data_IF_262717941796
#
_entry.id   IF_262717941796
#
_cell.length_a   1.000
_cell.length_b   1.000
_cell.length_c   1.000
_cell.angle_alpha   90.00
_cell.angle_beta   90.00
_cell.angle_gamma   90.00
#
_symmetry.space_group_name_H-M   'P 1'
#
loop_
_entity.id
_entity.type
_entity.pdbx_description
1 polymer ?
#
# COMPACT_ATOMS: atom_id res chain seq x y z
N UNK A 1 14.46 3.04 -6.11
CA UNK A 1 13.43 2.60 -5.36
C UNK A 1 12.63 1.81 -6.31
N UNK A 2 11.90 0.58 -5.85
CA UNK A 2 10.79 -0.05 -6.55
C UNK A 2 9.86 0.88 -6.67
N UNK A 3 8.80 1.06 -7.84
CA UNK A 3 7.80 1.78 -7.93
C UNK A 3 6.39 0.85 -8.79
N UNK A 4 5.17 1.10 -8.28
CA UNK A 4 4.16 0.58 -8.90
C UNK A 4 3.60 1.49 -9.65
N UNK A 5 3.67 0.72 -11.10
CA UNK A 5 2.80 0.88 -12.59
C UNK A 5 1.63 0.47 -12.09
N UNK A 6 0.12 1.26 -12.95
CA UNK A 6 -0.89 0.64 -12.82
C UNK A 6 -1.68 1.19 -14.30
N UNK A 7 -2.14 0.02 -14.33
CA UNK A 7 -3.07 0.06 -15.97
C UNK A 7 -2.48 0.18 -17.12
N UNK A 8 -2.95 1.64 -17.67
CA UNK A 8 -2.64 2.16 -18.80
C UNK A 8 -1.08 2.76 -19.03
N UNK A 9 -0.66 3.15 -17.76
CA UNK A 9 1.39 2.94 -17.71
C UNK A 9 1.78 2.06 -17.94
N UNK A 10 1.34 1.08 -17.73
CA UNK A 10 2.43 -0.34 -18.23
C UNK A 10 2.12 -0.54 -19.49
N UNK A 11 1.51 -0.04 -20.78
CA UNK A 11 1.16 -0.36 -22.09
C UNK A 11 1.99 -0.80 -23.12
N UNK A 12 3.47 0.20 -23.17
CA UNK A 12 4.87 -0.04 -23.40
C UNK A 12 5.36 -1.42 -23.79
N UNK A 13 4.24 -2.24 -23.78
CA UNK A 13 4.98 -3.88 -24.06
C UNK A 13 4.11 -4.59 -25.34
N UNK A 14 4.81 -4.75 -26.10
CA UNK A 14 3.83 -5.27 -27.36
C UNK A 14 3.43 -6.72 -27.10
N UNK A 15 4.18 -7.38 -26.03
CA UNK A 15 3.37 -8.59 -26.31
C UNK A 15 2.08 -8.79 -24.72
N UNK A 16 1.88 -7.41 -24.16
CA UNK A 16 0.36 -7.64 -23.52
C UNK A 16 -0.16 -7.32 -24.45
N UNK A 17 -1.70 -7.57 -24.40
CA UNK A 17 -2.52 -8.23 -24.51
C UNK A 17 -3.90 -7.60 -24.08
N UNK A 18 -4.89 -7.32 -23.89
CA UNK A 18 -6.29 -6.90 -23.07
C UNK A 18 -7.54 -6.86 -23.82
N UNK A 19 -8.35 -7.26 -22.89
CA UNK A 19 -9.49 -6.81 -23.87
C UNK A 19 -10.59 -5.92 -22.49
N UNK A 20 -10.06 -5.64 -21.59
CA UNK A 20 -10.76 -4.57 -20.71
C UNK A 20 -10.25 -2.95 -20.43
N UNK A 21 -8.82 -3.12 -21.36
CA UNK A 21 -7.85 -2.00 -21.69
C UNK A 21 -6.98 -1.70 -20.63
N UNK A 22 -6.35 -2.81 -19.66
CA UNK A 22 -6.06 -2.79 -18.56
C UNK A 22 -5.88 -2.51 -17.60
N UNK A 23 -7.78 -2.11 -16.94
CA UNK A 23 -8.07 -1.79 -15.95
C UNK A 23 -7.75 -3.04 -14.58
N UNK A 24 -7.52 -2.62 -13.41
CA UNK A 24 -6.95 -3.72 -12.55
C UNK A 24 -5.39 -4.40 -12.50
N UNK A 25 -4.71 -3.96 -13.46
CA UNK A 25 -3.27 -4.35 -13.80
C UNK A 25 -2.13 -3.52 -13.03
N UNK A 26 -1.27 -3.94 -12.28
CA UNK A 26 -0.57 -2.97 -11.84
C UNK A 26 0.62 -3.90 -11.71
N UNK A 27 2.00 -3.43 -12.20
CA UNK A 27 3.64 -3.90 -12.38
C UNK A 27 4.76 -3.11 -11.48
N UNK A 28 5.78 -3.89 -10.86
CA UNK A 28 6.49 -2.93 -10.48
C UNK A 28 7.61 -3.10 -11.20
N UNK A 29 8.40 -2.23 -11.37
CA UNK A 29 9.59 -1.07 -11.74
C UNK A 29 10.88 -0.96 -10.55
N UNK A 30 11.95 -1.45 -11.15
CA UNK A 30 13.05 -0.91 -10.18
C UNK A 30 13.68 0.32 -10.76
N UNK A 31 13.66 2.08 -10.29
CA UNK A 31 13.73 2.44 -11.25
C UNK A 31 15.50 3.40 -9.97
N UNK A 32 16.79 3.24 -10.58
CA UNK A 32 17.78 3.40 -9.38
C UNK A 32 17.79 4.73 -9.11
N UNK A 33 17.58 5.57 -10.17
CA UNK A 33 18.05 7.04 -9.27
C UNK A 33 16.62 7.54 -8.19
N UNK A 34 15.80 6.64 -8.87
CA UNK A 34 14.50 7.21 -7.35
C UNK A 34 14.77 6.75 -6.28
N UNK A 35 14.20 7.66 -5.09
CA UNK A 35 14.18 7.85 -3.95
C UNK A 35 14.86 8.65 -3.15
N UNK A 36 14.65 9.27 -2.25
CA UNK A 36 15.69 10.43 -1.35
C UNK A 36 16.73 9.44 -0.40
N UNK A 37 17.26 9.87 0.37
CA UNK A 37 17.78 8.81 1.29
C UNK A 37 17.16 8.88 2.54
N UNK A 38 16.13 9.17 3.14
CA UNK A 38 14.82 9.07 4.15
C UNK A 38 14.10 8.50 3.53
N UNK A 39 13.39 8.37 2.15
CA UNK A 39 13.41 6.94 1.80
C UNK A 39 13.51 5.48 1.58
N UNK A 40 14.39 5.93 1.26
CA UNK A 40 15.64 4.73 0.93
C UNK A 40 15.82 4.08 2.49
N UNK A 41 15.90 4.96 3.37
CA UNK A 41 16.31 3.97 4.68
C UNK A 41 14.88 3.74 5.35
N UNK A 42 13.70 4.22 5.35
CA UNK A 42 12.38 3.55 5.82
C UNK A 42 12.28 2.83 4.63
N UNK A 43 12.17 2.20 3.50
CA UNK A 43 12.17 1.11 2.71
C UNK A 43 13.29 0.02 3.26
N UNK A 44 14.50 0.57 3.46
CA UNK A 44 14.92 -0.96 4.06
C UNK A 44 14.91 -1.29 5.95
N UNK A 45 14.25 -0.19 6.27
CA UNK A 45 13.78 -0.21 7.55
C UNK A 45 12.58 -1.14 7.69
N UNK A 46 11.54 -0.71 6.41
CA UNK A 46 10.26 -2.25 6.27
C UNK A 46 10.72 -3.44 6.11
N UNK A 47 12.14 -3.31 5.18
CA UNK A 47 12.23 -4.75 4.74
C UNK A 47 13.15 -5.61 5.74
N UNK A 48 13.98 -4.78 6.96
CA UNK A 48 14.18 -5.30 7.90
C UNK A 48 13.44 -5.71 8.85
N UNK A 49 12.20 -5.38 9.35
CA UNK A 49 11.01 -5.52 10.39
C UNK A 49 10.81 -6.94 9.54
N UNK A 50 10.32 -7.16 7.89
CA UNK A 50 9.63 -8.13 7.23
C UNK A 50 10.81 -9.34 7.25
N UNK A 51 12.02 -9.16 7.34
CA UNK A 51 13.17 -10.28 7.93
C UNK A 51 13.40 -10.63 8.46
N UNK A 52 13.03 -9.62 10.04
CA UNK A 52 12.77 -10.17 11.33
C UNK A 52 11.54 -11.28 12.28
N UNK A 53 10.73 -10.65 11.16
CA UNK A 53 9.15 -11.28 11.47
C UNK A 53 8.68 -12.23 10.86
N UNK A 54 9.11 -12.12 9.47
CA UNK A 54 7.92 -12.98 8.41
C UNK A 54 8.19 -14.99 9.05
N UNK A 55 8.89 -15.45 9.71
CA UNK A 55 8.42 -16.46 10.71
C UNK A 55 7.22 -16.68 11.59
N UNK A 56 6.90 -15.40 12.29
CA UNK A 56 5.74 -15.55 13.33
C UNK A 56 4.73 -14.58 12.46
N UNK A 57 5.27 -13.53 11.68
CA UNK A 57 3.50 -13.06 10.43
C UNK A 57 4.13 -13.54 9.19
N UNK A 58 3.23 -14.66 8.96
CA UNK A 58 3.12 -15.36 7.64
C UNK A 58 3.03 -14.28 6.60
N UNK A 59 1.97 -13.37 6.59
CA UNK A 59 1.40 -12.47 5.16
C UNK A 59 2.73 -11.56 5.53
N UNK A 60 2.76 -11.14 4.48
CA UNK A 60 3.26 -9.34 3.73
C UNK A 60 2.43 -8.93 3.89
N UNK A 61 2.63 -7.93 5.17
CA UNK A 61 1.29 -6.83 5.49
C UNK A 61 1.38 -5.77 4.49
N UNK A 62 1.65 -5.74 2.79
CA UNK A 62 1.42 -4.79 1.80
C UNK A 62 2.27 -3.56 2.06
N UNK A 63 3.12 -3.62 3.20
CA UNK A 63 3.38 -2.29 3.83
C UNK A 63 4.02 -1.69 3.05
N UNK A 64 5.33 -1.98 2.21
CA UNK A 64 6.07 -1.26 1.37
C UNK A 64 5.26 -0.82 0.20
N UNK A 65 4.37 -1.02 -0.37
CA UNK A 65 3.43 -0.18 -1.54
C UNK A 65 2.54 0.45 -0.83
N UNK A 66 1.92 0.45 -0.15
CA UNK A 66 1.10 1.21 0.84
C UNK A 66 1.87 2.93 1.45
N UNK A 67 2.76 2.81 1.78
CA UNK A 67 4.11 3.36 2.21
C UNK A 67 4.45 4.95 1.15
N UNK A 68 4.19 3.99 -0.22
CA UNK A 68 5.34 4.44 -1.52
C UNK A 68 3.88 5.01 -2.05
N UNK A 69 2.83 4.45 -1.90
CA UNK A 69 1.70 4.76 -2.99
C UNK A 69 0.68 6.13 -1.69
N UNK A 70 0.71 5.77 -0.62
CA UNK A 70 0.17 6.95 0.12
C UNK A 70 0.95 8.36 0.66
N UNK A 71 2.34 8.08 0.34
CA UNK A 71 3.26 9.48 -0.23
C UNK A 71 2.83 10.05 -1.47
N UNK A 72 2.83 9.34 -2.45
CA UNK A 72 2.37 9.47 -3.64
C UNK A 72 1.76 10.67 -3.87
N UNK A 73 0.81 9.99 -3.35
CA UNK A 73 -0.57 10.91 -3.30
C UNK A 73 -0.77 11.78 -2.38
N UNK A 74 0.29 12.14 -1.50
CA UNK A 74 0.39 13.09 -0.23
C UNK A 74 -0.41 13.19 0.64
N UNK A 75 -0.91 11.63 1.01
CA UNK A 75 -2.04 11.33 1.98
C UNK A 75 -1.65 11.51 3.27
N UNK A 76 -2.70 12.49 3.85
CA UNK A 76 -2.72 12.86 5.39
C UNK A 76 -3.46 11.93 6.24
N UNK A 77 -3.80 11.66 7.06
CA UNK A 77 -4.48 10.66 8.14
C UNK A 77 -5.01 11.69 9.22
N UNK A 78 -5.86 12.61 8.72
CA UNK A 78 -6.86 13.58 9.81
C UNK A 78 -7.67 12.59 10.95
N UNK A 79 -8.12 11.66 10.45
CA UNK A 79 -8.85 11.11 11.80
C UNK A 79 -7.89 10.69 12.97
N UNK A 80 -7.72 10.42 13.81
CA UNK A 80 -6.80 10.26 15.54
C UNK A 80 -7.50 9.06 15.24
N UNK A 81 -5.92 8.16 15.72
CA UNK A 81 -6.61 6.75 15.84
C UNK A 81 -7.21 6.12 17.25
N UNK A 82 -8.36 5.30 17.21
CA UNK A 82 -8.90 4.89 18.07
C UNK A 82 -8.39 4.06 19.23
N UNK A 83 -7.96 4.48 20.18
CA UNK A 83 -7.59 3.32 21.22
C UNK A 83 -8.92 3.30 22.61
N UNK A 84 -8.83 1.87 22.78
CA UNK A 84 -9.54 0.98 23.60
C UNK A 84 -8.79 0.20 23.93
N UNK A 85 -8.63 0.07 25.57
CA UNK A 85 -8.70 -0.30 26.61
C UNK A 85 -9.07 -1.88 27.03
N UNK A 86 -10.56 -1.83 26.83
CA UNK A 86 -11.26 -3.06 26.78
C UNK A 86 -12.82 -3.18 25.78
N UNK A 87 -12.89 -4.15 25.11
CA UNK A 87 -13.93 -4.36 24.38
C UNK A 87 -15.14 -3.97 24.82
N UNK A 88 -15.69 -4.32 26.25
CA UNK A 88 -16.73 -3.63 26.80
C UNK A 88 -17.10 -2.00 26.80
N UNK A 89 -15.71 -1.41 26.38
CA UNK A 89 -15.83 0.26 26.78
C UNK A 89 -16.28 0.69 25.12
N UNK A 90 -16.31 0.14 24.32
CA UNK A 90 -16.80 0.51 22.63
C UNK A 90 -18.06 1.03 22.54
N UNK A 91 -17.60 2.55 22.31
CA UNK A 91 -19.15 3.40 22.06
C UNK A 91 -19.54 3.29 20.78
N UNK A 92 -20.64 3.76 20.63
CA UNK A 92 -20.75 3.69 19.31
C UNK A 92 -19.97 4.84 18.16
N UNK A 93 -19.59 6.42 19.16
CA UNK A 93 -18.21 6.71 18.59
C UNK A 93 -17.16 6.58 18.00
N UNK A 94 -16.94 5.37 19.16
CA UNK A 94 -15.48 4.93 18.11
C UNK A 94 -15.45 4.26 17.35
N UNK A 95 -16.67 3.46 17.64
CA UNK A 95 -16.79 2.69 16.06
C UNK A 95 -17.01 3.16 14.82
N UNK A 96 -17.51 4.13 14.68
CA UNK A 96 -17.72 4.81 13.95
C UNK A 96 -16.80 6.18 13.45
N UNK A 97 -15.67 6.52 14.26
CA UNK A 97 -14.75 6.98 13.90
C UNK A 97 -13.67 6.50 13.79
N UNK A 98 -13.56 4.77 14.00
CA UNK A 98 -12.70 3.95 13.46
C UNK A 98 -13.11 3.95 11.97
N UNK A 99 -14.44 3.15 11.37
CA UNK A 99 -15.10 2.96 10.85
C UNK A 99 -14.35 4.04 9.72
N UNK A 100 -14.66 5.32 9.81
CA UNK A 100 -14.37 6.99 9.33
C UNK A 100 -12.99 6.57 8.59
N UNK A 101 -11.85 6.45 9.74
CA UNK A 101 -10.84 6.74 9.70
C UNK A 101 -10.09 5.57 8.45
N UNK A 102 -10.56 3.63 8.71
CA UNK A 102 -10.73 2.75 7.87
C UNK A 102 -10.76 3.08 6.56
N UNK A 103 -12.15 3.76 6.47
CA UNK A 103 -12.18 4.07 4.89
C UNK A 103 -11.79 4.78 4.19
N UNK A 104 -11.44 6.04 5.23
CA UNK A 104 -10.33 7.34 4.55
C UNK A 104 -9.11 6.75 3.51
N UNK A 105 -8.43 5.41 4.84
CA UNK A 105 -7.40 4.83 4.40
C UNK A 105 -7.52 4.47 3.17
N UNK A 106 -8.56 3.66 3.28
CA UNK A 106 -8.78 2.76 2.07
C UNK A 106 -9.03 3.09 0.74
N UNK A 107 -9.52 4.17 0.74
CA UNK A 107 -10.24 5.06 -0.40
C UNK A 107 -8.96 5.57 -0.95
N UNK A 108 -8.01 6.23 0.08
CA UNK A 108 -6.68 6.76 -0.55
C UNK A 108 -5.46 5.44 -1.23
N UNK A 109 -6.06 4.51 -0.65
CA UNK A 109 -4.76 3.53 -1.44
C UNK A 109 -5.81 2.65 -2.78
N UNK A 110 -7.16 3.60 -3.07
CA UNK A 110 -7.63 2.95 -4.23
C UNK A 110 -6.56 3.35 -5.61
N UNK A 111 -6.76 2.93 -6.52
CA UNK A 111 -5.72 3.41 -7.68
C UNK A 111 -7.23 4.41 -8.46
N UNK A 112 -6.39 5.11 -9.56
CA UNK A 112 -7.01 5.52 -10.43
C UNK A 112 -8.24 5.13 -11.39
N UNK A 113 -7.82 4.02 -11.88
CA UNK A 113 -8.66 2.69 -12.29
C UNK A 113 -9.48 2.18 -11.51
N UNK A 114 -9.45 2.80 -10.13
CA UNK A 114 -10.60 2.00 -9.23
C UNK A 114 -10.44 0.61 -8.30
N UNK A 115 -8.88 -0.21 -8.91
CA UNK A 115 -8.64 -0.89 -7.96
C UNK A 115 -8.08 -0.93 -6.56
N UNK A 116 -8.10 -1.92 -5.96
CA UNK A 116 -6.94 -2.05 -4.59
C UNK A 116 -5.60 -3.13 -4.95
N UNK A 117 -4.83 -2.25 -5.26
CA UNK A 117 -2.93 -3.40 -5.50
C UNK A 117 -3.01 -3.82 -4.45
N UNK A 118 -2.98 -5.04 -4.16
CA UNK A 118 -1.84 -5.92 -3.62
C UNK A 118 -0.63 -6.93 -3.93
N UNK A 119 0.15 -7.15 -2.77
CA UNK A 119 1.26 -7.48 -3.51
C UNK A 119 0.88 -9.34 -3.20
N UNK A 120 0.66 -9.47 -4.37
CA UNK A 120 0.50 -10.95 -4.29
C UNK A 120 1.70 -11.65 -4.40
N UNK A 121 2.57 -12.15 -3.22
CA UNK A 121 4.19 -12.36 -3.68
C UNK A 121 4.22 -13.54 -4.26
N UNK A 122 5.44 -12.79 -5.28
CA UNK A 122 6.78 -13.69 -5.44
C UNK A 122 8.00 -13.09 -5.61
N UNK A 123 7.83 -11.40 -5.54
CA UNK A 123 8.89 -10.66 -5.41
C UNK A 123 9.67 -10.83 -4.08
N UNK A 124 10.30 -11.53 -3.30
CA UNK A 124 11.01 -11.59 -2.40
C UNK A 124 11.96 -10.48 -2.30
N UNK A 125 11.29 -9.11 -1.33
CA UNK A 125 12.48 -8.41 -1.81
C UNK A 125 13.51 -8.41 -0.30
#
# INVERSE_FOLDING_TARGET
MWRLKIGAEARNDHYLLTTNNYVGRQVWEFDAPAGSPEELAEVDAARQNFADNRLRFKTSGDLLWRMQFLRQKKFEQKIPRVIVDDASNIKYEDAKRALRRGILYLAALQTDDGHWPAENSELTI
#
